data_IF_664817809635
#
_entry.id   IF_664817809635
#
_cell.length_a   1.000
_cell.length_b   1.000
_cell.length_c   1.000
_cell.angle_alpha   90.00
_cell.angle_beta   90.00
_cell.angle_gamma   90.00
#
_symmetry.space_group_name_H-M   'P 1'
#
loop_
_entity.id
_entity.type
_entity.pdbx_description
1 polymer ?
#
# COMPACT_ATOMS: atom_id res chain seq x y z
N UNK A 1 -8.40 -2.10 26.54
CA UNK A 1 -6.65 -2.61 26.01
C UNK A 1 -6.74 -1.86 24.81
N UNK A 2 -5.34 -1.41 24.20
CA UNK A 2 -4.82 -0.51 23.35
C UNK A 2 -5.29 -1.66 22.18
N UNK A 3 -5.91 -0.66 21.18
CA UNK A 3 -6.51 -1.58 20.14
C UNK A 3 -4.43 -1.29 19.07
N UNK A 4 -3.99 -2.67 19.04
CA UNK A 4 -2.97 -3.24 18.18
C UNK A 4 -3.41 -2.74 17.29
N UNK A 5 -2.82 -1.69 16.49
CA UNK A 5 -3.49 -2.52 15.19
C UNK A 5 -2.39 -3.63 14.45
N UNK A 6 -3.07 -4.01 14.07
CA UNK A 6 -2.12 -5.04 13.17
C UNK A 6 -1.52 -4.81 11.93
N UNK A 7 -0.91 -4.50 11.88
CA UNK A 7 -0.01 -4.17 10.24
C UNK A 7 -0.66 -5.58 9.42
N UNK A 8 -0.84 -6.29 9.67
CA UNK A 8 -0.93 -7.66 9.02
C UNK A 8 -1.70 -7.88 7.32
N UNK A 9 -2.38 -6.87 7.20
CA UNK A 9 -3.56 -6.47 5.96
C UNK A 9 -2.35 -5.81 4.92
N UNK A 10 -1.30 -4.68 5.47
CA UNK A 10 -0.34 -4.03 5.30
C UNK A 10 0.63 -4.99 4.58
N UNK A 11 0.68 -5.59 5.09
CA UNK A 11 2.24 -6.31 5.15
C UNK A 11 2.01 -7.65 4.10
N UNK A 12 0.31 -7.90 4.38
CA UNK A 12 0.33 -9.11 3.14
C UNK A 12 -0.24 -8.36 1.74
N UNK A 13 -0.36 -7.25 1.21
CA UNK A 13 -0.65 -6.62 0.59
C UNK A 13 0.64 -5.97 0.03
N UNK A 14 1.89 -5.37 0.19
CA UNK A 14 2.89 -5.36 0.32
C UNK A 14 3.72 -6.55 -0.02
N UNK A 15 3.73 -8.30 0.44
CA UNK A 15 4.08 -8.84 0.20
C UNK A 15 3.47 -9.44 -1.18
N UNK A 16 2.44 -9.37 -1.66
CA UNK A 16 1.64 -9.55 -2.63
C UNK A 16 2.59 -8.80 -4.28
N UNK A 17 2.72 -7.77 -3.72
CA UNK A 17 3.26 -6.66 -4.71
C UNK A 17 4.51 -6.64 -5.12
N UNK A 18 5.36 -7.38 -3.95
CA UNK A 18 6.57 -7.94 -4.36
C UNK A 18 6.80 -9.26 -4.58
N UNK A 19 6.34 -10.13 -4.61
CA UNK A 19 5.97 -11.22 -5.89
C UNK A 19 5.73 -10.55 -7.19
N UNK A 20 5.18 -9.80 -7.50
CA UNK A 20 4.71 -8.95 -8.65
C UNK A 20 6.32 -8.33 -9.51
N UNK A 21 6.97 -7.63 -8.57
CA UNK A 21 8.22 -7.05 -9.06
C UNK A 21 9.08 -7.72 -9.74
N UNK A 22 9.36 -9.25 -9.85
CA UNK A 22 10.10 -9.81 -11.04
C UNK A 22 9.88 -9.61 -12.01
N UNK A 23 8.67 -9.41 -12.39
CA UNK A 23 8.03 -9.28 -13.85
C UNK A 23 7.99 -7.50 -14.11
N UNK A 24 7.77 -6.62 -13.35
CA UNK A 24 7.79 -5.42 -13.54
C UNK A 24 9.16 -4.73 -13.78
N UNK A 25 10.45 -5.01 -12.64
CA UNK A 25 11.30 -5.12 -12.77
C UNK A 25 12.36 -4.33 -14.17
N UNK A 26 12.31 -5.35 -15.18
CA UNK A 26 12.82 -4.97 -16.04
C UNK A 26 12.28 -4.49 -17.11
N UNK A 27 10.92 -3.54 -17.47
CA UNK A 27 9.97 -3.11 -18.09
C UNK A 27 10.06 -1.38 -17.37
N UNK A 28 10.48 -1.43 -16.12
CA UNK A 28 10.57 0.04 -15.26
C UNK A 28 11.73 0.84 -15.21
N UNK A 29 13.14 -0.53 -15.65
CA UNK A 29 14.26 -0.30 -14.64
C UNK A 29 15.98 -0.49 -15.83
N UNK A 30 14.83 -1.44 -16.59
CA UNK A 30 16.21 -2.08 -17.57
C UNK A 30 16.04 -1.66 -19.00
N UNK A 31 17.06 -1.43 -19.54
CA UNK A 31 17.06 -1.11 -20.58
C UNK A 31 18.10 -2.47 -21.61
N UNK A 32 17.22 -3.42 -22.08
CA UNK A 32 18.03 -4.93 -23.14
C UNK A 32 19.02 -4.83 -23.84
N UNK A 33 20.21 -4.39 -23.97
CA UNK A 33 20.96 -4.08 -25.31
C UNK A 33 19.73 -4.48 -26.54
N UNK A 34 19.84 -3.97 -27.94
CA UNK A 34 19.37 -4.07 -28.80
C UNK A 34 19.98 -5.39 -30.19
N UNK A 35 19.97 -6.76 -29.62
CA UNK A 35 20.50 -7.28 -30.38
C UNK A 35 19.32 -7.57 -31.89
N UNK A 36 18.80 -7.12 -32.11
CA UNK A 36 17.78 -6.90 -33.58
C UNK A 36 17.69 -5.88 -33.83
N UNK A 37 18.14 -4.76 -34.94
CA UNK A 37 17.84 -3.56 -35.34
C UNK A 37 16.38 -3.81 -35.69
N UNK A 38 15.29 -2.68 -35.08
CA UNK A 38 14.35 -2.54 -35.27
C UNK A 38 13.15 -3.29 -34.20
N UNK A 39 13.66 -3.95 -33.59
CA UNK A 39 12.43 -5.09 -32.61
C UNK A 39 13.06 -4.50 -30.83
N UNK A 40 12.16 -3.96 -30.29
CA UNK A 40 12.33 -3.80 -29.03
C UNK A 40 12.84 -4.87 -28.12
N UNK A 41 13.82 -4.66 -27.11
CA UNK A 41 14.62 -5.82 -26.88
C UNK A 41 13.74 -5.51 -25.62
N UNK A 42 12.36 -5.11 -25.30
CA UNK A 42 11.84 -5.37 -24.09
C UNK A 42 10.48 -6.33 -24.49
N UNK A 43 10.32 -6.00 -25.43
CA UNK A 43 9.14 -7.55 -26.06
C UNK A 43 9.28 -9.04 -25.02
N UNK A 44 10.40 -9.34 -24.90
CA UNK A 44 10.29 -10.80 -24.55
C UNK A 44 9.72 -10.03 -22.54
N UNK A 45 9.99 -9.43 -22.00
CA UNK A 45 9.62 -8.63 -21.13
C UNK A 45 8.16 -8.59 -20.63
N UNK A 46 7.47 -7.90 -21.55
CA UNK A 46 5.86 -7.43 -21.95
C UNK A 46 5.65 -8.76 -22.16
N UNK A 47 5.31 -9.26 -22.30
CA UNK A 47 4.82 -11.10 -22.63
C UNK A 47 5.05 -11.54 -21.28
N UNK A 48 6.46 -11.41 -20.87
CA UNK A 48 6.52 -12.34 -19.25
C UNK A 48 5.30 -11.77 -18.48
N UNK A 49 5.31 -10.02 -18.46
CA UNK A 49 3.99 -9.83 -17.57
C UNK A 49 2.84 -9.61 -17.30
N UNK A 50 2.69 -9.26 -19.17
CA UNK A 50 1.12 -9.78 -19.90
C UNK A 50 0.45 -11.40 -19.32
N UNK A 51 1.78 -12.00 -19.32
CA UNK A 51 1.38 -14.09 -19.51
C UNK A 51 1.12 -13.97 -17.50
N UNK A 52 1.93 -13.57 -16.89
CA UNK A 52 1.59 -13.21 -15.15
C UNK A 52 0.33 -12.80 -14.98
N UNK A 53 -0.06 -11.33 -15.79
CA UNK A 53 -1.16 -10.29 -15.49
C UNK A 53 -2.18 -11.53 -15.60
N UNK A 54 -2.71 -12.11 -16.96
CA UNK A 54 -3.81 -12.91 -17.44
C UNK A 54 -3.56 -14.28 -16.38
N UNK A 55 -2.53 -14.78 -15.89
CA UNK A 55 -2.32 -15.42 -14.99
C UNK A 55 -3.60 -15.67 -13.63
N UNK A 56 -3.03 -13.97 -12.95
CA UNK A 56 -3.57 -14.14 -12.08
C UNK A 56 -4.79 -13.51 -12.60
N UNK A 57 -5.18 -12.83 -13.10
CA UNK A 57 -6.51 -12.39 -13.69
C UNK A 57 -7.90 -13.60 -14.21
N UNK A 58 -6.85 -14.76 -14.13
CA UNK A 58 -7.72 -16.51 -14.59
C UNK A 58 -7.40 -16.87 -13.31
N UNK A 59 -7.10 -16.50 -11.69
CA UNK A 59 -7.04 -17.50 -11.12
C UNK A 59 -8.74 -17.43 -9.99
N UNK A 60 -8.65 -18.32 -9.38
CA UNK A 60 -10.08 -18.64 -8.51
C UNK A 60 -10.54 -17.39 -8.14
N UNK A 61 -12.00 -16.70 -8.16
CA UNK A 61 -12.26 -15.40 -7.92
C UNK A 61 -12.33 -15.15 -6.07
N UNK A 62 -12.20 -16.27 -5.09
CA UNK A 62 -11.50 -16.44 -4.11
C UNK A 62 -10.45 -15.38 -3.61
N UNK A 63 -9.59 -15.84 -4.20
CA UNK A 63 -8.33 -14.85 -4.14
C UNK A 63 -8.66 -13.21 -4.01
N UNK A 64 -9.30 -12.54 -5.12
CA UNK A 64 -9.64 -11.44 -5.50
C UNK A 64 -10.66 -11.14 -4.51
N UNK A 65 -11.19 -11.97 -3.78
CA UNK A 65 -12.46 -12.11 -2.95
C UNK A 65 -11.77 -11.44 -1.29
N UNK A 66 -11.11 -12.48 -1.13
CA UNK A 66 -9.83 -12.46 0.42
C UNK A 66 -9.33 -10.56 0.13
N UNK A 67 -8.63 -10.49 -0.79
CA UNK A 67 -7.56 -9.06 -1.32
C UNK A 67 -8.71 -7.96 -0.91
N UNK A 68 -9.98 -7.94 -1.46
CA UNK A 68 -10.83 -6.91 -1.32
C UNK A 68 -11.31 -6.99 -0.11
N UNK A 69 -11.66 -8.18 1.04
CA UNK A 69 -12.20 -8.03 2.75
C UNK A 69 -10.53 -7.88 3.13
N UNK A 70 -9.13 -7.82 2.72
CA UNK A 70 -8.37 -7.37 3.27
C UNK A 70 -8.14 -5.77 3.56
N UNK A 71 -8.20 -5.31 2.15
CA UNK A 71 -8.17 -4.54 1.78
C UNK A 71 -9.42 -4.00 2.91
N UNK A 72 -10.79 -3.77 2.80
CA UNK A 72 -11.49 -3.40 4.04
C UNK A 72 -11.67 -3.60 5.35
N UNK A 73 -10.86 -4.44 5.56
CA UNK A 73 -10.38 -4.61 7.17
C UNK A 73 -9.47 -3.58 7.50
N UNK A 74 -8.39 -3.75 6.77
CA UNK A 74 -7.52 -2.84 6.83
C UNK A 74 -8.54 -0.91 6.85
N UNK A 75 -9.03 -0.59 6.01
CA UNK A 75 -10.06 0.13 6.49
C UNK A 75 -10.71 0.85 7.53
N UNK A 76 -11.08 -0.52 7.74
CA UNK A 76 -11.77 -0.20 8.68
C UNK A 76 -11.06 -0.61 10.13
N UNK A 77 -10.08 -0.40 10.58
CA UNK A 77 -9.18 -0.82 11.30
C UNK A 77 -8.72 0.82 11.69
N UNK A 78 -8.66 1.49 10.16
CA UNK A 78 -7.71 3.20 10.07
C UNK A 78 -9.02 3.70 11.01
N UNK A 79 -10.70 3.57 10.25
CA UNK A 79 -11.64 4.65 10.74
C UNK A 79 -11.79 3.87 12.46
N UNK A 80 -11.81 3.25 12.87
CA UNK A 80 -12.14 2.60 14.07
C UNK A 80 -11.21 3.42 15.17
N UNK A 81 -9.90 3.64 14.15
CA UNK A 81 -9.14 4.09 15.19
C UNK A 81 -9.10 5.46 15.81
N UNK A 82 -10.18 6.29 14.93
CA UNK A 82 -9.55 7.82 14.60
C UNK A 82 -11.21 8.08 15.78
N UNK A 83 -11.90 7.01 15.76
CA UNK A 83 -12.59 7.36 16.76
C UNK A 83 -12.24 7.69 18.27
N UNK A 84 -11.19 7.64 18.38
CA UNK A 84 -10.41 7.57 19.99
C UNK A 84 -9.31 9.50 19.87
N UNK A 85 -9.80 10.29 19.90
CA UNK A 85 -8.75 11.06 20.00
C UNK A 85 -7.80 11.37 20.72
N UNK A 86 -6.38 11.05 20.58
CA UNK A 86 -5.23 11.69 20.78
C UNK A 86 -4.31 12.63 19.83
N UNK A 87 -3.36 13.53 20.11
CA UNK A 87 -3.14 14.51 19.40
C UNK A 87 -2.39 13.56 18.41
N UNK A 88 -1.04 12.63 18.77
CA UNK A 88 -0.68 11.30 17.93
C UNK A 88 -1.45 10.48 16.95
N UNK A 89 -2.56 10.02 17.23
CA UNK A 89 -3.51 9.21 16.71
C UNK A 89 -3.72 10.15 15.25
N UNK A 90 -3.71 11.75 15.62
CA UNK A 90 -5.11 12.50 14.88
C UNK A 90 -3.45 12.72 13.63
N UNK A 91 -2.67 13.02 13.41
CA UNK A 91 -1.22 13.00 12.50
C UNK A 91 -0.98 12.12 11.87
N UNK A 92 -0.60 10.72 12.88
CA UNK A 92 -0.01 9.54 12.04
C UNK A 92 -1.01 8.36 11.75
N UNK A 93 -2.15 8.27 12.38
CA UNK A 93 -3.47 7.43 11.78
C UNK A 93 -3.98 8.36 10.29
N UNK A 94 -4.22 10.15 10.81
CA UNK A 94 -4.65 10.49 9.86
C UNK A 94 -4.20 10.70 8.31
N UNK A 95 -2.78 10.35 8.43
CA UNK A 95 -1.63 10.90 7.68
C UNK A 95 -1.37 9.43 6.55
N UNK A 96 -1.37 8.16 7.84
CA UNK A 96 -1.94 6.66 6.98
C UNK A 96 -3.01 6.53 6.81
N UNK A 97 -3.92 7.11 6.44
CA UNK A 97 -5.46 6.88 6.33
C UNK A 97 -5.61 7.64 5.02
N UNK A 98 -5.47 8.45 4.91
CA UNK A 98 -4.80 9.53 3.79
C UNK A 98 -3.50 8.56 2.45
N UNK A 99 -2.74 8.26 3.12
CA UNK A 99 -1.97 7.20 2.07
C UNK A 99 -2.62 5.79 1.74
N UNK A 100 -3.13 5.60 2.49
CA UNK A 100 -4.01 4.59 2.61
C UNK A 100 -5.52 4.62 1.33
N UNK A 101 -6.21 5.50 1.19
CA UNK A 101 -7.18 5.46 0.54
C UNK A 101 -6.22 6.10 -0.73
N UNK A 102 -5.20 6.53 -1.08
CA UNK A 102 -4.65 6.97 -1.99
C UNK A 102 -4.55 5.72 -2.87
N UNK A 103 -3.96 4.52 -1.88
CA UNK A 103 -3.51 3.45 -2.31
C UNK A 103 -4.72 2.58 -2.77
N UNK A 104 -5.95 2.81 -2.37
CA UNK A 104 -7.18 1.95 -2.51
C UNK A 104 -7.30 2.34 -4.22
N UNK A 105 -7.28 4.17 -4.58
CA UNK A 105 -7.68 4.54 -5.45
C UNK A 105 -6.91 3.97 -6.61
N UNK A 106 -5.60 4.08 -6.18
CA UNK A 106 -4.59 3.37 -7.58
C UNK A 106 -5.07 2.12 -7.91
N UNK A 107 -5.18 1.11 -6.98
CA UNK A 107 -5.90 0.09 -6.82
C UNK A 107 -7.20 -0.63 -7.99
N UNK A 108 -8.34 0.25 -7.85
CA UNK A 108 -9.25 0.36 -8.42
C UNK A 108 -9.18 1.03 -10.08
N UNK A 109 -8.87 1.80 -9.98
CA UNK A 109 -8.57 3.28 -11.26
C UNK A 109 -7.52 2.16 -12.14
N UNK A 110 -6.57 1.85 -11.74
CA UNK A 110 -5.20 1.48 -12.45
C UNK A 110 -4.99 -0.11 -12.83
N UNK A 111 -4.75 -0.61 -11.30
CA UNK A 111 -4.54 -2.36 -11.23
C UNK A 111 -5.90 -3.41 -11.52
N UNK A 112 -7.10 -2.77 -10.96
CA UNK A 112 -7.97 -3.71 -11.36
C UNK A 112 -8.93 -3.33 -13.23
N UNK A 113 -9.05 -2.10 -13.42
CA UNK A 113 -9.31 -1.70 -14.63
C UNK A 113 -8.09 -2.07 -15.58
N UNK A 114 -7.25 -2.38 -15.37
CA UNK A 114 -5.54 -2.24 -16.41
C UNK A 114 -5.59 -4.31 -16.73
N UNK A 115 -5.89 -4.77 -15.30
CA UNK A 115 -6.14 -6.11 -15.70
C UNK A 115 -6.83 -6.89 -16.29
N UNK A 116 -8.39 -6.25 -16.69
CA UNK A 116 -9.35 -6.68 -17.38
C UNK A 116 -9.13 -6.15 -18.91
N UNK A 117 -8.71 -5.19 -19.22
CA UNK A 117 -8.05 -4.45 -20.67
C UNK A 117 -6.78 -5.49 -21.04
N UNK A 118 -5.99 -5.90 -20.60
CA UNK A 118 -4.82 -7.14 -20.27
C UNK A 118 -5.25 -8.34 -20.76
N UNK A 119 -6.62 -8.88 -20.16
CA UNK A 119 -7.22 -9.80 -19.76
C UNK A 119 -8.05 -10.04 -21.67
N UNK A 120 -9.14 -9.21 -21.48
CA UNK A 120 -9.32 -8.88 -22.82
C UNK A 120 -8.61 -9.39 -24.06
N UNK A 121 -7.90 -8.25 -24.07
CA UNK A 121 -6.75 -8.24 -25.16
C UNK A 121 -6.78 -6.90 -25.72
N UNK A 122 -7.47 -6.12 -25.69
CA UNK A 122 -8.30 -4.66 -26.29
C UNK A 122 -7.73 -3.56 -25.70
N UNK A 123 -6.19 -3.75 -26.05
CA UNK A 123 -5.52 -2.29 -26.08
C UNK A 123 -5.72 -1.37 -26.65
N UNK A 124 -5.88 -0.05 -27.02
CA UNK A 124 -5.91 1.46 -27.74
C UNK A 124 -7.65 1.29 -27.99
N UNK A 125 -8.60 0.89 -27.29
CA UNK A 125 -10.15 0.21 -28.35
C UNK A 125 -10.66 1.30 -27.53
N UNK A 126 -10.93 2.80 -28.15
CA UNK A 126 -12.18 3.71 -28.07
C UNK A 126 -13.37 3.14 -27.43
N UNK A 127 -13.79 2.07 -28.56
CA UNK A 127 -15.44 1.50 -28.04
C UNK A 127 -15.65 0.78 -27.07
N UNK A 128 -15.07 0.47 -26.00
CA UNK A 128 -14.72 -0.25 -24.96
C UNK A 128 -14.27 1.02 -24.02
N UNK A 129 -15.67 0.71 -22.94
CA UNK A 129 -15.83 1.78 -21.55
C UNK A 129 -14.22 1.11 -20.63
N UNK A 130 -13.44 0.17 -20.22
CA UNK A 130 -12.34 -0.14 -19.99
C UNK A 130 -11.36 0.44 -20.29
N UNK A 131 -10.84 0.74 -21.34
CA UNK A 131 -9.57 0.97 -21.72
C UNK A 131 -8.70 2.62 -20.77
N UNK A 132 -7.47 1.93 -20.88
CA UNK A 132 -6.61 3.33 -19.92
C UNK A 132 -6.09 4.00 -20.84
N UNK A 133 -6.87 5.42 -20.61
CA UNK A 133 -6.61 6.55 -21.20
C UNK A 133 -5.08 7.52 -20.79
N UNK A 134 -4.80 8.22 -21.67
CA UNK A 134 -3.52 8.97 -21.42
C UNK A 134 -3.73 10.46 -20.74
N UNK A 135 -2.87 11.62 -20.61
CA UNK A 135 -3.74 12.64 -20.17
C UNK A 135 -4.03 13.37 -20.89
N UNK A 136 -3.92 13.37 -22.25
CA UNK A 136 -4.57 13.90 -23.36
C UNK A 136 -6.03 13.34 -23.91
N UNK A 137 -6.34 12.02 -23.38
CA UNK A 137 -7.57 11.63 -23.33
C UNK A 137 -7.27 9.96 -24.59
N UNK A 138 -6.38 10.33 -25.09
CA UNK A 138 -5.75 9.12 -26.41
C UNK A 138 -5.19 7.32 -25.33
N UNK A 139 -6.09 6.44 -26.05
CA UNK A 139 -6.06 5.06 -25.67
C UNK A 139 -4.89 4.63 -25.51
N UNK A 140 -4.13 3.97 -24.65
CA UNK A 140 -2.77 3.77 -24.17
C UNK A 140 -2.71 2.50 -25.15
N UNK A 141 -1.13 2.27 -25.89
CA UNK A 141 -0.93 1.35 -26.10
C UNK A 141 -0.31 -0.06 -25.33
N UNK A 142 -0.42 -1.15 -26.31
CA UNK A 142 -0.03 -2.41 -25.17
C UNK A 142 0.85 -1.96 -24.43
N UNK A 143 1.72 -2.01 -24.78
CA UNK A 143 3.32 -1.21 -24.03
C UNK A 143 3.20 -0.56 -23.09
N UNK A 144 2.73 0.52 -23.29
CA UNK A 144 1.99 1.72 -22.28
C UNK A 144 0.73 1.17 -21.39
N UNK A 145 0.45 0.42 -21.69
CA UNK A 145 -1.25 0.26 -20.95
C UNK A 145 -0.15 -0.92 -19.62
N UNK A 146 1.13 -2.07 -20.35
CA UNK A 146 1.17 -3.06 -18.86
C UNK A 146 2.83 -1.90 -18.66
N UNK A 147 3.45 -0.67 -18.59
CA UNK A 147 4.37 0.12 -18.34
C UNK A 147 3.40 0.72 -16.92
N UNK A 148 2.74 1.41 -17.09
CA UNK A 148 1.25 2.20 -16.34
C UNK A 148 0.96 0.86 -15.23
N UNK A 149 0.95 -0.60 -15.36
CA UNK A 149 0.29 -1.27 -14.60
C UNK A 149 1.58 -1.84 -13.55
N UNK A 150 2.42 -1.71 -14.29
CA UNK A 150 4.16 -2.37 -13.16
C UNK A 150 4.45 -1.06 -12.29
N UNK A 151 4.21 0.09 -13.11
CA UNK A 151 4.13 1.72 -12.50
C UNK A 151 3.29 1.88 -10.77
N UNK A 152 2.24 1.42 -11.28
CA UNK A 152 0.98 1.67 -10.15
C UNK A 152 1.50 0.05 -9.25
N UNK A 153 1.52 -0.85 -9.71
CA UNK A 153 2.42 -1.75 -8.28
C UNK A 153 3.36 -0.93 -7.57
N UNK A 154 4.35 -0.59 -8.25
CA UNK A 154 5.16 0.12 -7.61
C UNK A 154 4.96 1.54 -7.04
N UNK A 155 4.17 2.57 -6.86
CA UNK A 155 3.44 3.16 -6.75
C UNK A 155 2.74 2.93 -5.27
N UNK A 156 2.26 1.83 -5.19
CA UNK A 156 1.19 0.82 -4.58
C UNK A 156 2.21 0.39 -3.10
N UNK A 157 2.91 -0.22 -3.63
CA UNK A 157 4.18 -0.79 -3.03
C UNK A 157 4.81 0.72 -1.94
N UNK A 158 4.93 1.79 -2.76
CA UNK A 158 5.69 2.61 -1.55
C UNK A 158 4.38 3.57 -0.93
N UNK A 159 3.34 3.27 -0.85
CA UNK A 159 2.45 4.12 -0.43
C UNK A 159 1.74 3.28 0.96
N UNK A 160 1.98 1.88 0.80
CA UNK A 160 1.95 1.37 1.35
C UNK A 160 3.34 0.91 2.84
N UNK A 161 4.48 1.02 2.23
CA UNK A 161 5.54 1.34 2.52
C UNK A 161 5.60 2.19 3.98
N UNK A 162 5.04 3.23 2.94
CA UNK A 162 4.71 4.78 3.67
C UNK A 162 3.75 4.68 4.85
N UNK A 163 2.81 3.83 5.08
CA UNK A 163 1.51 3.28 5.86
C UNK A 163 2.47 2.67 7.03
N UNK A 164 3.36 1.77 6.78
CA UNK A 164 4.04 0.89 7.53
C UNK A 164 4.89 1.68 8.46
N UNK A 165 5.74 2.66 7.69
CA UNK A 165 6.59 3.94 8.30
C UNK A 165 6.00 4.66 9.31
N UNK A 166 4.96 5.10 9.22
CA UNK A 166 4.26 5.80 10.41
C UNK A 166 3.66 5.28 11.10
N UNK A 167 3.16 3.81 10.86
CA UNK A 167 2.69 2.62 12.20
C UNK A 167 3.87 2.84 12.75
N UNK A 168 4.86 2.62 12.51
CA UNK A 168 6.04 2.26 13.37
C UNK A 168 6.59 3.65 14.15
N UNK A 169 6.34 4.88 13.43
CA UNK A 169 6.60 5.93 13.78
C UNK A 169 5.69 6.85 15.28
N UNK A 170 4.52 5.86 14.74
CA UNK A 170 2.92 6.09 16.06
C UNK A 170 3.79 5.06 17.05
N UNK A 171 3.90 3.74 16.76
CA UNK A 171 4.40 3.02 18.16
C UNK A 171 5.58 3.52 18.92
N UNK A 172 6.83 4.07 18.32
CA UNK A 172 7.82 4.92 18.70
C UNK A 172 7.29 5.99 19.69
N UNK A 173 6.46 6.67 19.17
CA UNK A 173 5.76 7.66 19.91
C UNK A 173 4.67 7.31 20.92
N UNK A 174 4.06 6.68 21.09
CA UNK A 174 3.26 6.26 21.62
C UNK A 174 4.04 5.42 23.43
N UNK A 175 5.15 4.77 22.60
CA UNK A 175 5.92 4.05 23.92
C UNK A 175 6.98 4.98 24.51
N UNK A 176 7.26 5.90 23.96
CA UNK A 176 7.50 7.42 24.66
C UNK A 176 7.24 8.02 25.33
N UNK A 177 5.68 8.25 24.88
CA UNK A 177 4.77 8.64 25.96
C UNK A 177 4.39 7.91 27.65
N UNK A 178 4.56 6.55 26.97
CA UNK A 178 4.05 5.56 28.06
C UNK A 178 5.20 6.07 29.07
N UNK A 179 6.59 5.84 28.08
CA UNK A 179 7.66 5.57 29.69
C UNK A 179 7.41 6.95 30.43
N UNK A 180 7.80 8.12 29.80
CA UNK A 180 7.32 9.24 30.12
C UNK A 180 6.57 9.65 31.44
N UNK A 181 5.18 9.30 30.95
CA UNK A 181 4.34 9.01 32.30
C UNK A 181 4.55 8.06 33.42
N UNK A 182 5.36 6.71 33.31
CA UNK A 182 5.84 6.04 34.14
C UNK A 182 6.53 7.03 34.99
N UNK A 183 8.05 7.40 34.53
CA UNK A 183 8.58 8.27 35.13
C UNK A 183 7.75 9.30 35.76
N UNK A 184 7.00 10.12 35.46
CA UNK A 184 6.68 10.95 36.04
C UNK A 184 5.45 10.21 37.61
N UNK A 185 4.82 9.42 37.12
CA UNK A 185 4.09 8.87 38.30
C UNK A 185 4.76 8.08 39.26
N UNK A 186 6.61 7.44 39.21
CA UNK A 186 7.07 7.44 40.06
C UNK A 186 7.87 8.60 41.07
N UNK A 187 8.24 9.15 40.56
CA UNK A 187 8.19 10.92 40.96
C UNK A 187 7.89 11.10 41.81
N UNK A 188 6.05 11.36 41.37
CA UNK A 188 4.98 11.31 42.65
C UNK A 188 4.57 10.43 43.47
N UNK A 189 4.96 9.31 43.40
CA UNK A 189 4.66 8.69 44.49
C UNK A 189 5.99 8.89 45.59
N UNK A 190 7.12 9.03 44.94
CA UNK A 190 8.07 9.29 46.06
C UNK A 190 8.04 10.79 46.43
N UNK A 191 7.25 11.67 46.30
CA UNK A 191 7.15 12.58 47.29
C UNK A 191 5.93 12.76 47.46
N UNK A 192 5.06 11.53 47.30
CA UNK A 192 3.99 11.30 48.32
C UNK A 192 4.32 10.96 49.77
N UNK A 193 4.96 9.75 49.59
CA UNK A 193 6.03 8.69 50.59
C UNK A 193 6.62 10.01 51.04
N UNK A 194 7.67 10.44 50.80
CA UNK A 194 8.41 11.30 51.80
C UNK A 194 7.50 12.98 52.22
N UNK A 195 6.53 13.08 51.84
CA UNK A 195 5.56 13.90 52.59
C UNK A 195 4.82 13.28 53.90
N UNK A 196 3.95 12.05 53.21
CA UNK A 196 3.73 11.23 54.45
C UNK A 196 4.42 10.70 55.75
N UNK A 197 6.03 10.72 55.35
CA UNK A 197 7.03 10.42 56.52
C UNK A 197 6.81 11.20 57.13
N UNK A 198 7.25 13.06 56.44
CA UNK A 198 7.47 14.20 57.06
C UNK A 198 6.18 14.79 58.09
N UNK A 199 4.84 13.88 57.85
CA UNK A 199 4.40 14.20 58.62
C UNK A 199 4.05 13.87 60.20
N UNK A 200 4.84 12.15 60.01
CA UNK A 200 4.62 11.40 61.19
C UNK A 200 5.57 11.72 62.16
N UNK A 201 6.33 12.31 61.83
CA UNK A 201 7.60 13.21 62.67
C UNK A 201 7.11 14.16 63.27
#
# INVERSE_FOLDING_TARGET
MPAMSSPFATFLIVGLLFASFPYDYNILWTTPPSLVPGVDSREPYYQMLENHLKFIHASPPLISRILHIVIGTGLLGFITKLYRPSEANLLFDGASLVLYMCGVTVYIANIVKGMRVVTSGVYGNPALAEGQVDDSGDYLGREDSLKVLAASDTILALLLVGVLILQAGQWYANKKEADEIEEMDKKHDEKKALQKEKKKQ
#
